data_IF_145334972381
#
_entry.id   IF_145334972381
#
_cell.length_a   1.000
_cell.length_b   1.000
_cell.length_c   1.000
_cell.angle_alpha   90.00
_cell.angle_beta   90.00
_cell.angle_gamma   90.00
#
_symmetry.space_group_name_H-M   'P 1'
#
loop_
_entity.id
_entity.type
_entity.pdbx_description
1 polymer ?
#
# COMPACT_ATOMS: atom_id res chain seq x y z
N UNK A 1 -6.91 -15.76 -16.03
CA UNK A 1 -8.53 -14.91 -15.77
C UNK A 1 -8.48 -14.28 -14.57
N UNK A 2 -8.94 -13.01 -14.55
CA UNK A 2 -8.82 -12.61 -12.53
C UNK A 2 -10.24 -11.98 -12.25
N UNK A 3 -11.03 -12.38 -11.30
CA UNK A 3 -12.36 -12.61 -11.29
C UNK A 3 -12.51 -11.63 -10.14
N UNK A 4 -13.15 -10.17 -10.38
CA UNK A 4 -13.81 -9.07 -8.79
C UNK A 4 -14.84 -9.41 -8.36
N UNK A 5 -14.42 -9.95 -7.13
CA UNK A 5 -15.85 -9.82 -5.99
C UNK A 5 -16.25 -8.81 -5.26
N UNK A 6 -17.60 -7.98 -5.59
CA UNK A 6 -17.93 -7.04 -5.03
C UNK A 6 -18.82 -7.61 -4.03
N UNK A 7 -18.57 -7.26 -2.45
CA UNK A 7 -19.38 -7.39 -1.22
C UNK A 7 -19.46 -9.06 -0.58
N UNK A 8 -18.63 -9.63 -1.56
CA UNK A 8 -18.59 -11.30 -1.32
C UNK A 8 -18.09 -11.80 0.05
N UNK A 9 -19.13 -12.44 1.20
CA UNK A 9 -18.69 -12.66 2.37
C UNK A 9 -17.68 -14.06 1.91
N UNK A 10 -16.89 -14.05 2.51
CA UNK A 10 -15.95 -15.65 2.42
C UNK A 10 -15.42 -15.59 3.74
N UNK A 11 -14.56 -16.85 4.17
CA UNK A 11 -13.30 -16.43 5.10
C UNK A 11 -12.06 -16.10 4.99
N UNK A 12 -11.67 -15.06 6.00
CA UNK A 12 -10.12 -14.29 5.66
C UNK A 12 -9.55 -15.98 4.93
N UNK A 13 -9.28 -16.79 5.20
CA UNK A 13 -8.28 -17.74 4.75
C UNK A 13 -8.72 -18.06 2.79
N UNK A 14 -10.35 -18.46 3.02
CA UNK A 14 -10.50 -18.33 1.45
C UNK A 14 -10.05 -17.11 0.47
N UNK A 15 -10.45 -16.35 1.03
CA UNK A 15 -9.81 -14.64 0.92
C UNK A 15 -8.76 -14.52 0.57
N UNK A 16 -7.64 -15.21 1.12
CA UNK A 16 -6.18 -14.96 1.11
C UNK A 16 -5.84 -16.27 -0.44
N UNK A 17 -6.09 -17.18 -0.37
CA UNK A 17 -6.09 -18.13 -1.50
C UNK A 17 -6.65 -17.39 -2.94
N UNK A 18 -8.07 -16.54 -3.03
CA UNK A 18 -8.35 -16.28 -3.80
C UNK A 18 -7.50 -14.81 -4.81
N UNK A 19 -6.86 -14.27 -3.70
CA UNK A 19 -6.54 -13.05 -3.83
C UNK A 19 -4.55 -13.46 -4.68
N UNK A 20 -4.28 -14.88 -4.36
CA UNK A 20 -2.87 -15.58 -4.45
C UNK A 20 -3.17 -16.25 -5.81
N UNK A 21 -3.66 -15.98 -6.58
CA UNK A 21 -4.20 -16.88 -7.85
C UNK A 21 -4.85 -15.44 -8.26
N UNK A 22 -4.71 -14.55 -8.40
CA UNK A 22 -4.97 -12.70 -8.96
C UNK A 22 -6.09 -12.34 -9.38
N UNK A 23 -7.43 -12.78 -7.83
CA UNK A 23 -8.40 -12.38 -8.23
C UNK A 23 -8.32 -11.36 -7.07
N UNK A 24 -9.55 -10.10 -7.37
CA UNK A 24 -9.66 -8.59 -6.67
C UNK A 24 -10.71 -8.97 -5.61
N UNK A 25 -10.96 -8.01 -4.41
CA UNK A 25 -11.86 -8.37 -3.60
C UNK A 25 -12.25 -6.69 -3.45
N UNK A 26 -13.03 -6.05 -3.65
CA UNK A 26 -13.89 -4.35 -3.09
C UNK A 26 -15.05 -5.04 -1.92
N UNK A 27 -14.78 -4.53 -1.16
CA UNK A 27 -15.62 -3.96 -0.03
C UNK A 27 -16.19 -2.71 0.30
N UNK A 28 -17.30 -2.20 0.70
CA UNK A 28 -17.99 -1.46 1.16
C UNK A 28 -18.62 -1.76 2.46
N UNK A 29 -18.81 -0.56 2.96
CA UNK A 29 -19.70 -0.54 4.93
C UNK A 29 -18.74 -1.29 5.52
N UNK A 30 -17.32 -1.38 5.65
CA UNK A 30 -16.58 -1.83 6.67
C UNK A 30 -16.30 -0.85 7.75
N UNK A 31 -17.66 -1.06 8.48
CA UNK A 31 -16.89 -0.21 9.93
C UNK A 31 -16.02 0.88 10.45
N UNK A 32 -14.83 -0.61 10.35
CA UNK A 32 -12.83 0.18 10.83
C UNK A 32 -12.51 0.45 9.63
N UNK A 33 -13.39 0.40 8.03
CA UNK A 33 -12.91 1.25 7.29
C UNK A 33 -12.72 2.61 7.43
N UNK A 34 -14.29 2.53 7.64
CA UNK A 34 -15.19 3.90 7.72
C UNK A 34 -14.46 4.69 9.19
N UNK A 35 -14.45 4.09 9.89
CA UNK A 35 -13.38 4.39 11.05
C UNK A 35 -12.11 4.98 10.91
N UNK A 36 -11.29 4.41 10.25
CA UNK A 36 -9.86 4.66 10.09
C UNK A 36 -9.87 5.98 8.95
N UNK A 37 -10.52 5.94 8.15
CA UNK A 37 -10.89 6.85 6.52
C UNK A 37 -11.56 8.19 7.34
N UNK A 38 -12.31 7.91 8.27
CA UNK A 38 -12.69 9.53 9.51
C UNK A 38 -11.22 10.04 10.22
N UNK A 39 -11.26 8.62 10.29
CA UNK A 39 -9.50 9.45 11.51
C UNK A 39 -8.59 10.53 10.53
N UNK A 40 -8.51 9.34 9.17
CA UNK A 40 -7.31 10.04 8.53
C UNK A 40 -7.91 12.02 7.94
N UNK A 41 -9.06 11.64 7.82
CA UNK A 41 -9.97 12.91 7.73
C UNK A 41 -9.94 13.89 8.54
N UNK A 42 -9.94 13.33 9.59
CA UNK A 42 -9.82 14.58 11.08
C UNK A 42 -8.35 15.18 10.86
N UNK A 43 -7.28 14.09 11.26
CA UNK A 43 -6.20 14.75 11.23
C UNK A 43 -5.51 15.02 9.98
N UNK A 44 -6.44 15.50 8.87
CA UNK A 44 -6.26 16.05 7.30
C UNK A 44 -6.88 17.77 7.45
N UNK A 45 -7.84 17.83 8.37
CA UNK A 45 -8.76 18.45 8.32
C UNK A 45 -7.54 19.15 9.39
N UNK A 46 -6.95 19.24 10.40
CA UNK A 46 -6.60 19.86 11.10
C UNK A 46 -5.41 20.41 10.61
N UNK A 47 -4.63 19.55 9.76
CA UNK A 47 -3.12 20.11 9.30
C UNK A 47 -3.59 20.88 7.95
N UNK A 48 -4.46 21.38 7.55
CA UNK A 48 -5.20 22.28 6.27
C UNK A 48 -5.45 23.68 7.35
N UNK A 49 -6.14 23.44 8.08
CA UNK A 49 -6.06 24.60 9.30
C UNK A 49 -7.68 25.30 8.25
N UNK A 50 -8.65 24.71 7.86
CA UNK A 50 -9.83 25.37 7.75
C UNK A 50 -10.08 25.61 6.11
N UNK A 51 -8.69 25.24 5.02
CA UNK A 51 -8.80 25.19 3.93
C UNK A 51 -8.89 23.63 3.33
N UNK A 52 -9.93 23.74 2.18
CA UNK A 52 -10.24 22.49 1.70
C UNK A 52 -9.15 21.92 0.94
N UNK A 53 -8.72 20.61 1.82
CA UNK A 53 -7.83 20.24 1.54
C UNK A 53 -7.55 19.03 0.17
N UNK A 54 -8.14 18.81 -0.06
CA UNK A 54 -8.48 18.47 -1.90
C UNK A 54 -8.35 19.52 -2.83
N UNK A 55 -8.11 20.84 -2.79
CA UNK A 55 -7.93 22.28 -3.05
C UNK A 55 -6.85 22.46 -3.03
N UNK A 56 -6.17 22.63 -1.96
CA UNK A 56 -5.19 23.10 -1.34
C UNK A 56 -3.86 23.24 -1.96
N UNK A 57 -3.69 22.59 -3.05
CA UNK A 57 -2.47 22.94 -3.76
C UNK A 57 -2.74 24.04 -4.44
N UNK A 58 -3.98 24.69 -4.59
CA UNK A 58 -4.04 25.93 -5.93
C UNK A 58 -3.29 27.18 -4.79
N UNK A 59 -3.77 27.32 -3.63
CA UNK A 59 -3.98 28.41 -2.64
C UNK A 59 -2.51 28.28 -1.73
N UNK A 60 -1.43 27.28 -2.10
CA UNK A 60 0.14 27.38 -1.51
C UNK A 60 1.01 26.79 -2.42
N UNK A 61 2.79 27.49 -2.03
CA UNK A 61 3.40 26.57 -2.50
C UNK A 61 3.39 25.24 -2.25
N UNK A 62 4.99 24.69 -2.82
CA UNK A 62 5.15 23.25 -3.06
C UNK A 62 5.85 23.20 -0.88
N UNK A 63 6.54 24.00 -1.14
CA UNK A 63 6.75 24.15 0.46
C UNK A 63 6.30 24.35 1.41
N UNK A 64 5.39 24.85 1.80
CA UNK A 64 3.89 25.01 2.31
C UNK A 64 3.38 23.97 2.22
N UNK A 65 2.74 23.39 1.47
CA UNK A 65 2.30 21.94 1.25
C UNK A 65 2.68 20.60 1.79
N UNK A 66 4.05 20.42 1.49
CA UNK A 66 4.85 19.79 2.14
C UNK A 66 5.30 19.54 3.73
N UNK A 67 5.27 21.17 4.49
CA UNK A 67 5.35 21.18 5.74
C UNK A 67 3.57 20.71 6.41
N UNK A 68 2.86 21.11 5.73
CA UNK A 68 1.39 20.97 6.49
C UNK A 68 2.07 18.91 5.98
N UNK A 69 2.13 18.44 4.99
CA UNK A 69 1.78 16.68 4.83
C UNK A 69 2.88 15.87 5.49
N UNK A 70 3.97 16.62 5.80
CA UNK A 70 4.66 15.77 6.47
C UNK A 70 4.41 15.21 7.85
N UNK A 71 4.11 16.18 8.79
CA UNK A 71 3.61 15.96 9.89
C UNK A 71 2.25 14.92 10.30
N UNK A 72 1.10 15.60 9.11
CA UNK A 72 0.21 14.76 9.23
C UNK A 72 0.44 13.31 8.86
N UNK A 73 1.31 12.98 7.77
CA UNK A 73 1.75 11.29 7.51
C UNK A 73 2.06 10.75 9.13
N UNK A 74 3.24 11.37 8.98
CA UNK A 74 4.16 10.54 10.57
C UNK A 74 3.34 10.36 11.58
N UNK A 75 2.17 11.36 11.52
CA UNK A 75 1.11 11.33 12.93
C UNK A 75 0.26 9.89 12.21
N UNK A 76 -0.31 9.63 11.29
CA UNK A 76 -1.11 9.26 10.78
C UNK A 76 -0.25 7.62 10.81
N UNK A 77 0.51 7.22 10.43
CA UNK A 77 1.97 6.55 10.60
C UNK A 77 1.75 5.20 12.19
N UNK A 78 2.39 6.69 12.82
CA UNK A 78 2.50 6.04 14.22
C UNK A 78 2.05 5.90 15.32
N UNK A 79 0.67 6.79 14.97
CA UNK A 79 -0.32 7.09 16.12
C UNK A 79 -0.94 6.00 16.35
N UNK A 80 -1.07 5.84 18.07
CA UNK A 80 -1.72 4.75 18.78
C UNK A 80 -2.76 4.24 18.21
N UNK A 81 -3.74 5.81 18.06
CA UNK A 81 -5.06 5.63 17.47
C UNK A 81 -5.48 4.94 16.14
N UNK A 82 -3.94 5.25 15.47
CA UNK A 82 -4.47 4.14 13.89
C UNK A 82 -3.84 3.02 13.98
N UNK A 83 -3.13 2.56 14.98
CA UNK A 83 -3.20 1.38 15.45
C UNK A 83 -4.33 0.56 15.54
N UNK A 84 -5.07 1.12 16.92
CA UNK A 84 -6.23 0.49 17.07
C UNK A 84 -7.02 0.53 16.20
N UNK A 85 -7.39 1.16 15.42
CA UNK A 85 -8.21 1.87 14.29
C UNK A 85 -7.99 0.45 12.94
N UNK A 86 -6.44 -0.24 13.04
CA UNK A 86 -6.14 -1.08 11.92
C UNK A 86 -6.56 -1.86 12.78
N UNK A 87 -6.16 -2.42 13.64
CA UNK A 87 -6.49 -4.21 14.93
C UNK A 87 -7.95 -4.04 14.36
N UNK A 88 -8.92 -2.95 14.55
CA UNK A 88 -10.40 -3.18 14.58
C UNK A 88 -11.22 -3.17 12.91
N UNK A 89 -10.19 -2.71 11.86
CA UNK A 89 -10.31 -3.19 10.21
C UNK A 89 -9.94 -4.24 9.93
N UNK A 90 -8.80 -4.77 10.33
CA UNK A 90 -8.50 -6.17 10.30
C UNK A 90 -9.47 -6.92 10.62
N UNK A 91 -9.91 -7.19 12.06
CA UNK A 91 -11.05 -7.94 12.73
C UNK A 91 -12.49 -7.49 11.83
N UNK A 92 -12.72 -6.30 11.34
CA UNK A 92 -14.10 -6.45 10.30
C UNK A 92 -13.77 -7.07 9.25
N UNK A 93 -12.82 -7.60 8.54
CA UNK A 93 -12.80 -8.05 7.34
C UNK A 93 -12.88 -9.93 7.45
N UNK A 94 -12.56 -9.79 8.99
CA UNK A 94 -12.36 -11.71 9.69
C UNK A 94 -11.75 -12.69 9.98
N UNK A 95 -10.45 -11.56 9.82
CA UNK A 95 -9.18 -12.14 10.20
C UNK A 95 -9.02 -12.66 11.53
N UNK A 96 -7.98 -13.59 11.36
CA UNK A 96 -8.05 -14.57 13.10
C UNK A 96 -6.96 -12.95 13.25
N UNK A 97 -6.91 -12.35 14.92
CA UNK A 97 -6.10 -11.97 15.31
C UNK A 97 -4.67 -12.16 15.66
N UNK A 98 -4.68 -13.48 15.92
CA UNK A 98 -3.80 -13.86 16.59
C UNK A 98 -2.97 -14.66 15.76
N UNK A 99 -3.05 -14.67 14.66
CA UNK A 99 -2.32 -15.27 13.50
C UNK A 99 -1.84 -14.41 12.14
N UNK A 100 -2.76 -13.10 12.34
CA UNK A 100 -2.32 -11.83 11.07
C UNK A 100 -1.43 -11.25 12.16
N UNK A 101 -0.79 -10.37 11.21
CA UNK A 101 -0.02 -9.45 11.31
C UNK A 101 -0.18 -8.10 10.53
N UNK A 102 -0.12 -6.89 10.94
CA UNK A 102 -0.10 -5.90 9.74
C UNK A 102 1.02 -4.55 9.87
N UNK A 103 1.60 -4.58 8.82
CA UNK A 103 2.63 -3.68 8.69
C UNK A 103 1.71 -2.07 9.08
N UNK A 104 2.76 -0.92 9.60
CA UNK A 104 2.47 0.38 9.87
C UNK A 104 1.61 1.10 8.66
N UNK A 105 0.28 1.29 8.72
CA UNK A 105 -0.63 2.20 7.51
C UNK A 105 0.04 3.24 7.32
N UNK A 106 -0.10 3.35 5.83
CA UNK A 106 0.57 4.41 5.11
C UNK A 106 -0.23 5.40 4.62
N UNK A 107 0.10 6.80 4.72
CA UNK A 107 -1.01 7.62 3.89
C UNK A 107 -0.69 8.17 2.74
N UNK A 108 -1.41 8.04 1.43
CA UNK A 108 -0.96 8.91 0.29
C UNK A 108 -1.57 10.07 -0.07
N UNK A 109 -0.31 10.82 0.08
CA UNK A 109 -1.34 12.51 -0.75
C UNK A 109 -0.98 12.53 -2.12
N UNK A 110 -1.82 12.79 -3.19
CA UNK A 110 -0.89 12.81 -4.55
C UNK A 110 -2.28 13.69 -5.07
N UNK A 111 -1.27 15.32 -5.15
CA UNK A 111 -1.60 16.54 -5.68
C UNK A 111 -1.46 15.88 -7.30
N UNK A 112 -2.84 16.94 -7.76
CA UNK A 112 -2.92 16.78 -9.18
C UNK A 112 -1.73 17.31 -9.98
N UNK A 113 -1.82 17.10 -11.49
CA UNK A 113 -1.33 18.17 -11.93
C UNK A 113 0.08 18.52 -11.68
N UNK A 114 0.66 17.25 -11.47
CA UNK A 114 1.88 17.67 -10.82
C UNK A 114 2.51 18.47 -10.37
N UNK A 115 1.82 18.85 -9.13
CA UNK A 115 1.91 20.43 -8.73
C UNK A 115 3.31 19.53 -7.63
N UNK A 116 2.90 18.21 -6.90
CA UNK A 116 4.46 17.16 -6.37
C UNK A 116 4.29 15.89 -6.71
N UNK A 117 5.22 15.21 -6.80
CA UNK A 117 5.45 14.02 -7.81
C UNK A 117 7.03 13.08 -7.32
N UNK A 118 7.65 14.07 -6.19
CA UNK A 118 8.62 13.80 -5.49
C UNK A 118 8.36 13.60 -3.88
N UNK A 119 8.97 12.69 -2.93
CA UNK A 119 9.31 12.90 -1.65
C UNK A 119 8.04 12.00 -0.78
N UNK A 120 7.33 12.91 -0.07
CA UNK A 120 6.29 12.47 0.68
C UNK A 120 5.57 12.97 -0.26
N UNK A 121 5.21 12.95 -1.53
CA UNK A 121 3.82 12.62 -2.57
C UNK A 121 5.07 12.20 -3.67
N UNK A 122 5.66 11.00 -3.68
CA UNK A 122 6.03 10.28 -4.41
C UNK A 122 4.95 9.57 -5.23
N UNK A 123 4.98 9.43 -6.86
CA UNK A 123 4.02 8.73 -7.65
C UNK A 123 4.57 7.41 -7.87
N UNK A 124 4.23 6.33 -7.78
CA UNK A 124 4.74 5.31 -7.60
C UNK A 124 4.35 5.06 -8.98
N UNK A 125 5.80 4.29 -10.06
CA UNK A 125 5.59 3.60 -10.94
C UNK A 125 5.39 2.70 -10.98
N UNK A 126 5.43 1.97 -11.72
CA UNK A 126 4.34 -0.28 -12.16
C UNK A 126 5.44 -0.48 -10.83
N UNK A 127 5.11 -1.08 -10.42
CA UNK A 127 5.79 -2.20 -9.53
C UNK A 127 4.45 -3.22 -8.86
N UNK A 128 5.42 -4.36 -8.42
CA UNK A 128 4.92 -5.12 -7.43
C UNK A 128 5.81 -4.90 -6.27
N UNK A 129 4.29 -5.29 -5.04
CA UNK A 129 5.24 -4.88 -3.58
C UNK A 129 6.80 -5.78 -2.88
N UNK A 130 6.26 -6.85 -3.76
CA UNK A 130 7.32 -7.79 -3.68
C UNK A 130 8.96 -7.55 -4.69
N UNK A 131 8.91 -6.66 -5.13
CA UNK A 131 9.99 -5.63 -5.75
C UNK A 131 10.63 -4.69 -4.34
N UNK A 132 9.99 -4.47 -3.67
CA UNK A 132 10.43 -3.79 -2.61
C UNK A 132 10.87 -4.61 -1.19
N UNK A 133 10.95 -5.89 -1.08
CA UNK A 133 11.04 -7.06 -0.45
C UNK A 133 9.95 -7.15 0.79
N UNK A 134 8.79 -6.81 -0.18
CA UNK A 134 7.30 -7.29 0.75
C UNK A 134 7.43 -8.82 0.41
N UNK A 135 6.76 -9.61 1.75
CA UNK A 135 6.45 -11.41 1.51
C UNK A 135 5.67 -11.71 0.52
N UNK A 136 5.58 -12.38 -0.19
CA UNK A 136 4.91 -13.44 -1.22
C UNK A 136 3.36 -13.44 -1.03
N UNK A 137 3.41 -13.43 0.41
CA UNK A 137 1.96 -13.90 1.32
C UNK A 137 1.31 -12.43 1.80
N UNK A 138 2.02 -11.57 1.46
CA UNK A 138 1.31 -10.09 1.87
C UNK A 138 -0.12 -9.69 0.87
N UNK A 139 -1.09 -9.08 1.46
CA UNK A 139 -2.04 -8.66 1.49
C UNK A 139 -2.43 -7.45 1.64
N UNK A 140 -2.34 -6.67 0.56
CA UNK A 140 -2.95 -5.04 0.30
C UNK A 140 -4.03 -4.59 0.52
N UNK A 141 -4.51 -3.90 1.54
CA UNK A 141 -6.11 -3.12 1.44
C UNK A 141 -5.95 -1.55 1.23
N UNK A 142 -6.15 -1.30 -0.22
CA UNK A 142 -5.89 0.37 -0.37
C UNK A 142 -7.17 0.80 0.02
N UNK A 143 -7.40 1.69 0.53
CA UNK A 143 -8.65 2.64 1.36
C UNK A 143 -8.46 3.99 0.58
N UNK A 144 -9.94 4.71 -0.26
CA UNK A 144 -9.70 6.66 0.04
C UNK A 144 -9.85 7.02 0.79
N UNK A 145 -9.52 7.91 1.16
CA UNK A 145 -10.15 8.82 2.69
C UNK A 145 -11.01 10.05 2.30
N UNK A 146 -11.17 10.47 0.87
CA UNK A 146 -12.44 10.68 -0.38
C UNK A 146 -12.72 9.85 -1.12
N UNK A 147 -14.11 10.34 -1.80
CA UNK A 147 -14.36 9.81 -2.84
C UNK A 147 -13.53 9.91 -4.03
N UNK A 148 -13.06 8.95 -4.87
CA UNK A 148 -11.90 8.84 -5.85
C UNK A 148 -12.28 8.67 -7.38
N UNK A 149 -12.04 9.36 -8.45
CA UNK A 149 -12.31 9.11 -9.91
C UNK A 149 -11.21 7.99 -10.70
N UNK A 150 -11.32 7.35 -11.72
CA UNK A 150 -10.54 6.94 -12.58
C UNK A 150 -9.04 7.74 -12.83
N UNK A 151 -9.34 8.88 -12.90
CA UNK A 151 -7.99 9.91 -12.88
C UNK A 151 -6.96 10.22 -12.06
N UNK A 152 -7.36 9.61 -10.83
CA UNK A 152 -6.80 9.48 -9.61
C UNK A 152 -6.07 8.17 -8.92
N UNK A 153 -6.77 7.42 -9.44
CA UNK A 153 -6.63 6.13 -8.51
C UNK A 153 -5.18 5.17 -8.42
N UNK A 154 -5.25 3.95 -9.00
CA UNK A 154 -4.01 3.36 -8.99
C UNK A 154 -4.59 2.28 -9.99
N UNK A 155 -3.65 2.10 -10.98
CA UNK A 155 -3.75 0.97 -12.27
C UNK A 155 -3.02 -0.13 -11.85
N UNK A 156 -3.67 -1.07 -12.23
CA UNK A 156 -3.90 -2.90 -12.00
C UNK A 156 -3.71 -3.10 -13.54
N UNK A 157 -2.44 -3.93 -13.91
CA UNK A 157 -2.24 -4.16 -15.50
C UNK A 157 -2.19 -5.69 -14.55
N UNK A 158 -3.72 -6.04 -15.48
CA UNK A 158 -3.72 -7.47 -14.98
C UNK A 158 -3.15 -8.71 -16.03
N UNK A 159 -2.94 -8.29 -17.13
CA UNK A 159 -1.98 -9.10 -17.87
C UNK A 159 -0.82 -9.27 -17.13
N UNK A 160 -0.08 -8.97 -16.28
CA UNK A 160 1.06 -9.08 -15.63
C UNK A 160 1.16 -10.10 -14.58
N UNK A 161 -0.09 -10.80 -13.93
CA UNK A 161 0.06 -10.78 -12.75
C UNK A 161 0.88 -12.06 -13.16
N UNK A 162 0.79 -13.26 -13.82
CA UNK A 162 2.06 -13.99 -13.58
C UNK A 162 3.42 -14.17 -15.00
N UNK A 163 2.92 -12.73 -15.93
CA UNK A 163 4.09 -12.74 -17.00
C UNK A 163 5.40 -11.75 -15.79
N UNK A 164 6.37 -12.11 -15.83
CA UNK A 164 7.85 -11.10 -15.55
C UNK A 164 8.07 -9.58 -16.14
N UNK A 165 8.06 -8.91 -15.67
CA UNK A 165 8.59 -7.50 -15.95
C UNK A 165 10.17 -7.22 -15.50
N UNK A 166 10.92 -7.33 -16.65
CA UNK A 166 12.48 -6.90 -16.26
C UNK A 166 12.26 -5.66 -15.11
N UNK A 167 12.95 -5.56 -14.05
CA UNK A 167 12.96 -4.39 -13.26
C UNK A 167 14.43 -4.58 -12.21
N UNK A 168 14.26 -3.25 -11.33
CA UNK A 168 15.47 -3.11 -10.77
C UNK A 168 15.86 -4.09 -9.76
N UNK A 169 14.85 -4.83 -9.11
CA UNK A 169 14.77 -5.26 -7.68
C UNK A 169 15.84 -6.00 -6.95
N UNK A 170 16.67 -6.67 -8.29
CA UNK A 170 18.29 -7.45 -8.06
C UNK A 170 18.80 -6.84 -7.38
N UNK A 171 18.62 -5.40 -7.06
CA UNK A 171 19.41 -4.38 -6.59
C UNK A 171 19.40 -3.37 -5.26
N UNK A 172 17.76 -3.93 -5.24
CA UNK A 172 17.01 -3.50 -3.89
C UNK A 172 17.22 -4.97 -2.94
N UNK A 173 17.72 -3.65 -1.82
CA UNK A 173 17.55 -4.40 0.15
C UNK A 173 16.93 -3.81 0.58
N UNK A 174 16.03 -4.42 1.53
CA UNK A 174 15.29 -3.41 2.59
C UNK A 174 15.96 -3.30 3.59
N UNK A 175 16.59 -3.93 4.24
CA UNK A 175 17.43 -3.10 5.41
C UNK A 175 18.16 -2.17 4.97
N UNK A 176 19.43 -1.95 3.65
CA UNK A 176 19.72 -0.87 3.16
C UNK A 176 18.52 0.18 3.06
N UNK A 177 17.67 -0.14 2.47
CA UNK A 177 16.71 0.80 2.07
C UNK A 177 16.44 1.74 3.42
N UNK A 178 15.53 1.09 4.41
CA UNK A 178 15.71 1.20 5.47
C UNK A 178 16.64 2.59 6.38
N UNK A 179 17.99 1.90 6.37
CA UNK A 179 19.13 2.74 6.80
C UNK A 179 19.49 3.53 6.45
N UNK A 180 19.21 4.08 5.10
CA UNK A 180 19.75 4.85 4.02
C UNK A 180 18.93 5.91 2.86
N UNK A 181 18.54 5.26 2.65
CA UNK A 181 17.16 5.69 1.65
C UNK A 181 15.66 6.35 2.26
N UNK A 182 15.46 5.97 2.79
CA UNK A 182 14.03 5.74 3.48
C UNK A 182 13.78 7.38 4.38
N UNK A 183 15.00 7.73 5.25
CA UNK A 183 14.74 8.86 5.50
C UNK A 183 15.00 10.10 4.68
N UNK A 184 15.55 9.79 3.71
CA UNK A 184 16.41 10.99 3.03
C UNK A 184 14.32 11.24 1.77
N UNK A 185 13.16 11.16 2.13
CA UNK A 185 11.99 11.32 1.57
C UNK A 185 11.88 12.51 1.81
N UNK A 186 11.86 13.53 2.57
CA UNK A 186 11.22 14.72 2.77
C UNK A 186 12.48 15.80 2.23
N UNK A 187 13.72 15.83 1.68
CA UNK A 187 14.59 16.64 0.86
C UNK A 187 14.20 16.61 -0.52
N UNK A 188 13.82 15.24 -1.17
CA UNK A 188 13.31 15.28 -2.31
C UNK A 188 11.91 16.25 -2.75
N UNK A 189 12.23 17.61 -3.29
CA UNK A 189 10.93 18.05 -3.10
C UNK A 189 10.51 18.29 -4.79
N UNK A 190 11.44 18.26 -5.69
CA UNK A 190 11.46 18.47 -7.54
C UNK A 190 11.10 17.40 -7.73
N UNK A 191 12.36 16.25 -7.59
CA UNK A 191 12.67 15.14 -8.41
C UNK A 191 12.89 13.92 -7.32
N UNK A 192 12.72 13.02 -7.12
CA UNK A 192 13.35 11.36 -6.06
C UNK A 192 14.33 10.71 -6.72
N UNK A 193 15.46 10.94 -6.01
CA UNK A 193 16.58 10.49 -6.75
C UNK A 193 16.63 8.86 -5.83
N UNK A 194 16.29 8.44 -4.85
CA UNK A 194 15.87 7.32 -4.28
C UNK A 194 16.35 6.08 -5.30
N UNK A 195 16.77 4.92 -5.10
CA UNK A 195 17.10 4.20 -6.06
C UNK A 195 15.65 2.87 -5.95
N UNK A 196 13.98 2.88 -5.93
CA UNK A 196 13.21 2.74 -6.23
C UNK A 196 13.35 1.36 -7.29
N UNK A 197 12.87 0.08 -6.59
CA UNK A 197 13.00 -1.38 -7.74
C UNK A 197 12.19 -0.73 -9.03
N UNK A 198 12.02 -0.06 -10.03
CA UNK A 198 11.10 0.18 -11.10
C UNK A 198 11.40 -0.57 -12.34
N UNK A 199 10.28 -0.61 -13.26
CA UNK A 199 10.71 -1.51 -14.59
C UNK A 199 12.19 -0.88 -15.22
N UNK A 200 12.89 -1.68 -15.77
CA UNK A 200 13.96 -1.64 -16.92
C UNK A 200 13.73 -1.49 -18.12
N UNK A 201 12.25 -1.69 -18.60
CA UNK A 201 11.71 -1.75 -19.99
C UNK A 201 10.54 -0.87 -19.25
N UNK A 202 9.94 -0.61 -21.48
CA UNK A 202 8.77 0.04 -21.73
C UNK A 202 7.80 -1.60 -21.54
N UNK A 203 6.70 -1.54 -21.45
CA UNK A 203 5.70 -2.34 -21.67
C UNK A 203 4.39 -1.64 -21.34
N UNK A 204 3.69 -2.65 -22.39
CA UNK A 204 2.06 -2.40 -22.70
C UNK A 204 1.27 -3.09 -22.20
N UNK A 205 0.55 -2.83 -21.39
CA UNK A 205 -1.16 -3.01 -21.09
C UNK A 205 -2.23 -3.36 -21.80
N UNK A 206 -2.60 -3.93 -21.93
CA UNK A 206 -4.27 -4.13 -22.56
C UNK A 206 -5.20 -4.44 -21.34
N UNK A 207 -4.64 -5.19 -20.22
CA UNK A 207 -5.29 -5.56 -19.08
C UNK A 207 -5.49 -4.54 -18.27
N UNK A 208 -5.73 -3.37 -18.04
CA UNK A 208 -5.31 -2.05 -17.37
C UNK A 208 -6.99 -2.05 -16.45
N UNK A 209 -6.77 -1.97 -15.32
CA UNK A 209 -7.86 -1.90 -14.84
C UNK A 209 -7.83 -0.70 -13.87
N UNK A 210 -8.94 0.05 -13.24
CA UNK A 210 -9.29 1.05 -12.31
C UNK A 210 -10.07 1.10 -11.44
N UNK A 211 -10.16 1.22 -10.41
CA UNK A 211 -11.22 0.50 -8.92
C UNK A 211 -11.10 2.11 -8.49
N UNK A 212 -12.28 2.51 -8.61
CA UNK A 212 -12.75 4.37 -8.20
C UNK A 212 -13.64 3.82 -7.76
N UNK A 213 -13.96 3.65 -6.28
CA UNK A 213 -14.57 3.52 -5.28
C UNK A 213 -14.88 5.13 -3.90
N UNK A 214 -15.61 4.90 -3.19
CA UNK A 214 -16.13 6.32 -2.37
C UNK A 214 -15.43 6.10 -1.41
N UNK A 215 -15.26 7.20 0.11
CA UNK A 215 -14.36 7.05 1.28
C UNK A 215 -14.56 5.72 1.55
N UNK A 216 -13.81 5.21 2.26
CA UNK A 216 -13.81 3.90 3.24
C UNK A 216 -14.01 2.72 1.86
N UNK A 217 -13.95 2.44 0.76
CA UNK A 217 -14.30 1.51 0.55
C UNK A 217 -12.73 0.79 0.16
N UNK A 218 -12.89 -0.18 0.53
CA UNK A 218 -11.67 -1.18 0.33
C UNK A 218 -11.48 -1.79 -1.07
N UNK A 219 -10.15 -1.74 -1.70
CA UNK A 219 -9.87 -2.38 -2.42
C UNK A 219 -8.76 -3.32 -1.89
N UNK A 220 -8.69 -4.77 -2.24
CA UNK A 220 -8.11 -5.60 -1.77
C UNK A 220 -7.50 -6.51 -3.20
N UNK A 221 -5.78 -6.94 -3.09
CA UNK A 221 -5.23 -7.50 -3.68
C UNK A 221 -3.52 -7.83 -2.75
N UNK A 222 -3.35 -8.84 -3.55
CA UNK A 222 -1.92 -9.52 -3.36
C UNK A 222 -0.46 -8.78 -4.18
N UNK A 223 0.52 -9.37 -3.31
CA UNK A 223 1.71 -8.35 -3.79
C UNK A 223 2.24 -8.73 -4.58
N UNK A 224 1.60 -9.60 -5.59
CA UNK A 224 2.01 -10.23 -6.76
C UNK A 224 1.28 -9.21 -7.51
N UNK A 225 0.41 -8.56 -7.76
CA UNK A 225 -0.06 -7.51 -8.91
C UNK A 225 0.97 -6.54 -9.01
N UNK A 226 0.89 -6.43 -10.27
CA UNK A 226 1.74 -5.27 -10.95
C UNK A 226 0.99 -3.89 -10.72
N UNK A 227 1.11 -2.79 -10.18
CA UNK A 227 0.28 -1.52 -10.03
C UNK A 227 1.29 -0.45 -10.24
N UNK A 228 0.89 0.86 -10.29
CA UNK A 228 1.09 2.07 -10.26
C UNK A 228 0.45 2.71 -9.84
N UNK A 229 0.36 3.86 -8.81
CA UNK A 229 -0.69 5.56 -8.83
C UNK A 229 -0.72 6.20 -10.74
N UNK A 230 -1.70 5.91 -10.72
CA UNK A 230 -1.68 6.57 -11.90
C UNK A 230 -1.41 8.52 -11.80
N UNK A 231 -1.23 8.64 -12.71
CA UNK A 231 -0.79 10.67 -13.02
C UNK A 231 -2.31 11.34 -12.33
N UNK A 232 -1.94 11.79 -11.37
CA UNK A 232 -3.26 12.10 -10.82
C UNK A 232 -3.79 13.52 -11.89
N UNK A 233 -4.86 13.71 -12.62
CA UNK A 233 -5.42 14.82 -13.23
C UNK A 233 -6.87 15.20 -13.09
N UNK A 234 -6.85 14.89 -12.12
CA UNK A 234 -8.37 15.50 -11.55
C UNK A 234 -8.99 16.66 -11.48
N UNK A 235 -8.04 17.54 -10.92
CA UNK A 235 -8.86 19.03 -10.74
C UNK A 235 -8.19 18.39 -8.86
N UNK A 236 -8.29 17.28 -8.43
CA UNK A 236 -7.87 17.84 -6.73
C UNK A 236 -6.79 16.72 -6.23
N UNK A 237 -6.45 17.10 -5.17
CA UNK A 237 -5.68 16.11 -4.24
C UNK A 237 -6.10 14.80 -3.42
N UNK A 238 -5.56 13.57 -3.57
CA UNK A 238 -6.05 12.37 -3.31
C UNK A 238 -5.28 12.15 -2.19
N UNK A 239 -6.48 11.81 -1.13
CA UNK A 239 -5.79 11.00 -0.02
C UNK A 239 -6.06 9.84 -0.03
N UNK A 240 -5.72 8.74 0.31
CA UNK A 240 -5.93 7.75 0.51
C UNK A 240 -4.71 6.68 1.46
N UNK A 241 -5.26 5.67 2.10
CA UNK A 241 -3.95 4.84 3.01
C UNK A 241 -3.69 3.66 2.38
N UNK A 242 -3.01 2.91 2.64
CA UNK A 242 -2.46 1.42 2.62
C UNK A 242 -2.40 0.99 4.10
N UNK A 243 -3.42 -0.58 3.88
CA UNK A 243 -2.71 -1.17 5.15
C UNK A 243 -2.60 -2.37 4.37
N UNK A 244 -1.75 -2.70 5.13
CA UNK A 244 -0.95 -5.03 4.50
C UNK A 244 -1.04 -5.98 5.22
N UNK A 245 -1.56 -6.87 5.74
CA UNK A 245 -1.62 -8.00 6.57
C UNK A 245 -0.65 -8.98 5.84
N UNK A 246 -0.57 -9.50 6.64
CA UNK A 246 0.59 -11.24 6.31
C UNK A 246 -0.58 -12.27 7.56
N UNK A 247 -0.86 -13.54 6.88
CA UNK A 247 -1.02 -14.44 7.71
C UNK A 247 0.07 -15.30 8.52
N UNK A 248 0.64 -15.44 9.84
CA UNK A 248 1.70 -16.08 10.02
C UNK A 248 1.41 -17.75 9.49
N UNK A 249 0.81 -17.82 9.48
CA UNK A 249 0.88 -19.82 9.22
C UNK A 249 0.91 -19.92 7.39
N UNK A 250 0.09 -18.66 6.60
CA UNK A 250 0.57 -18.81 5.40
C UNK A 250 2.30 -18.52 4.82
N UNK A 251 3.06 -17.81 5.82
CA UNK A 251 4.36 -17.24 5.61
C UNK A 251 5.29 -18.83 5.97
N UNK A 252 5.13 -19.27 7.24
CA UNK A 252 5.57 -20.67 7.26
C UNK A 252 5.34 -21.64 6.30
N UNK A 253 3.87 -21.47 6.07
CA UNK A 253 4.34 -22.83 4.59
C UNK A 253 4.09 -22.15 3.52
N UNK A 254 5.31 -21.08 3.08
CA UNK A 254 5.07 -21.06 1.56
C UNK A 254 3.94 -20.21 1.14
N UNK A 255 2.52 -20.51 1.70
CA UNK A 255 1.32 -20.35 0.95
C UNK A 255 0.90 -19.00 0.31
N UNK A 256 1.77 -18.42 -1.02
CA UNK A 256 0.89 -17.29 -1.19
C UNK A 256 1.62 -17.29 -3.19
N UNK A 257 1.47 -15.82 -3.99
CA UNK A 257 1.66 -16.30 -5.19
C UNK A 257 2.94 -16.45 -5.37
N UNK A 258 3.22 -17.24 -6.67
CA UNK A 258 4.34 -17.34 -7.37
C UNK A 258 5.27 -16.26 -7.72
N UNK A 259 6.60 -15.95 -7.04
CA UNK A 259 7.21 -15.37 -7.38
C UNK A 259 7.72 -15.10 -8.84
N UNK A 260 7.35 -14.04 -9.80
CA UNK A 260 7.54 -14.16 -10.69
C UNK A 260 8.68 -13.40 -11.37
N UNK A 261 9.15 -12.16 -10.86
CA UNK A 261 10.69 -11.27 -10.98
C UNK A 261 10.79 -10.48 -10.15
N UNK A 262 10.64 -10.74 -8.83
CA UNK A 262 11.18 -10.23 -7.64
C UNK A 262 12.67 -10.83 -7.49
N UNK A 263 13.71 -9.83 -7.48
CA UNK A 263 15.00 -10.50 -6.94
C UNK A 263 15.41 -9.49 -5.70
N UNK A 264 14.62 -8.58 -5.17
CA UNK A 264 14.71 -7.95 -4.32
C UNK A 264 15.55 -8.90 -2.55
N UNK A 265 16.18 -8.37 -1.82
CA UNK A 265 16.55 -9.09 -0.60
C UNK A 265 16.60 -8.42 0.73
N UNK A 266 16.62 -8.91 1.90
CA UNK A 266 16.02 -8.50 2.92
C UNK A 266 14.31 -8.60 3.22
N UNK A 267 13.90 -7.90 4.37
CA UNK A 267 12.64 -8.26 4.59
C UNK A 267 11.66 -7.11 5.34
N UNK A 268 10.33 -6.81 4.92
CA UNK A 268 9.42 -6.09 5.67
C UNK A 268 8.98 -6.68 7.18
N UNK A 269 8.93 -8.26 7.00
CA UNK A 269 8.50 -8.44 7.87
C UNK A 269 8.46 -8.00 9.46
N UNK A 270 9.82 -7.41 9.83
CA UNK A 270 10.35 -6.87 10.96
C UNK A 270 9.27 -5.38 11.14
N UNK A 271 8.46 -4.87 10.22
CA UNK A 271 8.14 -3.77 10.45
C UNK A 271 6.56 -4.16 10.85
N UNK A 272 5.91 -5.52 11.01
CA UNK A 272 4.52 -6.20 11.04
C UNK A 272 4.42 -6.26 12.61
N UNK A 273 2.96 -6.03 13.23
CA UNK A 273 2.54 -5.96 14.51
C UNK A 273 1.71 -6.56 14.58
N UNK A 274 0.98 -7.51 15.63
CA UNK A 274 0.38 -8.59 15.55
C UNK A 274 -1.24 -8.10 15.89
N UNK A 275 -2.02 -8.43 15.68
CA UNK A 275 -3.57 -7.93 15.39
C UNK A 275 -4.20 -7.87 16.79
N UNK A 276 -3.83 -9.11 17.81
CA UNK A 276 -4.55 -8.87 19.04
C UNK A 276 -3.86 -7.93 19.68
N UNK A 277 -2.58 -7.90 20.17
CA UNK A 277 -1.73 -6.98 20.99
C UNK A 277 -0.91 -5.98 20.46
N UNK A 278 -0.34 -6.10 19.55
CA UNK A 278 0.37 -4.96 18.39
C UNK A 278 1.97 -5.68 19.07
N UNK A 279 2.02 -6.51 19.55
CA UNK A 279 3.20 -7.41 19.23
C UNK A 279 4.02 -7.56 18.07
N UNK A 280 5.32 -7.21 18.19
CA UNK A 280 5.85 -7.23 17.08
C UNK A 280 6.16 -8.37 16.52
N UNK A 281 6.58 -8.47 15.17
CA UNK A 281 6.77 -10.25 14.84
C UNK A 281 8.51 -10.45 14.85
N UNK A 282 8.74 -11.49 16.03
CA UNK A 282 9.89 -12.06 16.07
C UNK A 282 10.54 -12.98 15.15
N UNK A 283 11.19 -12.11 14.03
CA UNK A 283 11.78 -12.43 12.52
C UNK A 283 12.71 -13.52 12.74
N UNK A 284 13.59 -13.54 14.40
CA UNK A 284 14.66 -15.23 14.43
C UNK A 284 13.78 -16.90 14.17
N UNK A 285 11.51 -16.59 14.23
CA UNK A 285 11.36 -17.67 13.69
C UNK A 285 11.21 -18.07 12.37
N UNK A 286 12.01 -17.41 11.68
CA UNK A 286 11.77 -17.63 10.13
C UNK A 286 13.48 -17.65 9.69
N UNK A 287 14.46 -17.59 10.17
CA UNK A 287 15.84 -18.44 9.40
C UNK A 287 16.15 -19.47 9.51
N UNK A 288 14.49 -20.21 9.22
CA UNK A 288 14.96 -21.57 9.03
C UNK A 288 14.31 -22.18 8.13
N UNK A 289 13.48 -21.44 7.02
CA UNK A 289 13.43 -21.63 5.82
C UNK A 289 14.14 -21.86 4.66
N UNK A 290 14.63 -22.98 4.04
CA UNK A 290 15.72 -22.77 3.25
C UNK A 290 15.62 -21.74 2.09
N UNK A 291 15.91 -20.97 1.51
CA UNK A 291 15.98 -20.20 -0.10
C UNK A 291 16.23 -21.01 -0.93
N UNK A 292 15.61 -22.09 -0.72
CA UNK A 292 15.67 -23.19 -1.57
C UNK A 292 14.22 -23.95 -2.34
N UNK A 293 13.55 -22.79 -2.93
CA UNK A 293 12.28 -23.28 -3.77
C UNK A 293 12.16 -21.74 -4.18
N UNK A 294 13.23 -21.15 -4.89
CA UNK A 294 12.88 -19.89 -5.71
C UNK A 294 12.34 -20.89 -7.60
#
# INVERSE_FOLDING_TARGET
MITIYLNRRISDGGRRESLYRGDFFLYTDIEGADALADHAKALIADAFDGLDPERAQYSMDVEEFISRVEPLKREFTNGHRTKELCQRFATDLGVDPERTYFDIPRLRVIPSDQFLTAGVSYNYKAHRDMWYGHPQQLVNYWTPVFPVVGDNVMSMFTDYFDVPVKNASNAYDYDEWVATHRPAAASNTTADTRPHPVPLEDFESRGEIRIAGGAGDVFIFSSNHLHASTPNTSGVTRFSYDLRTINIDDVLQGKGPRNVDSGATGSTLGDFLRVSDLAPLEIEEFVRVPAAMV
#
